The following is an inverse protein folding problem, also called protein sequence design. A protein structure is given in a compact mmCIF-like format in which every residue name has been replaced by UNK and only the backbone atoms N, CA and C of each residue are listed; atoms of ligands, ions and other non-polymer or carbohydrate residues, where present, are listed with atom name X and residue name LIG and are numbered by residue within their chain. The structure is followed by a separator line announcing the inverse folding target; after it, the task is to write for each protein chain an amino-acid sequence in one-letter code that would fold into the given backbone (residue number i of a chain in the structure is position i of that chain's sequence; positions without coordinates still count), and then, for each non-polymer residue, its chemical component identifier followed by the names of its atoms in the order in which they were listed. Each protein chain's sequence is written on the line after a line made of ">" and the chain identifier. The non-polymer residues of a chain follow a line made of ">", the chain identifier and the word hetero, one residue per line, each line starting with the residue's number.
data_IF_988713896216
#
_entry.id   IF_988713896216
#
_cell.length_a   1.000
_cell.length_b   1.000
_cell.length_c   1.000
_cell.angle_alpha   90.00
_cell.angle_beta   90.00
_cell.angle_gamma   90.00
#
_symmetry.space_group_name_H-M   'P 1'
#
loop_
_entity.id
_entity.type
_entity.pdbx_description
1 polymer ?
2 water ?
#
# COMPACT_ATOMS: atom_id res chain seq x y z
N UNK A 2 -7.67 20.39 12.00
CA UNK A 2 -6.42 20.03 11.22
C UNK A 2 -5.87 18.72 11.71
N UNK A 3 -5.04 18.10 10.87
CA UNK A 3 -4.48 16.80 11.21
C UNK A 3 -3.25 16.88 12.12
N UNK A 4 -3.16 15.95 13.09
CA UNK A 4 -2.06 15.88 14.05
C UNK A 4 -0.72 15.75 13.32
N UNK A 5 0.32 16.36 13.89
CA UNK A 5 1.67 16.30 13.31
C UNK A 5 1.75 17.00 12.00
N UNK A 6 0.69 17.73 11.65
CA UNK A 6 0.68 18.45 10.40
C UNK A 6 1.81 19.47 10.33
N UNK A 7 2.41 19.86 11.46
CA UNK A 7 3.48 20.86 11.40
C UNK A 7 4.81 20.20 10.99
N UNK A 8 4.76 18.91 10.66
CA UNK A 8 5.96 18.18 10.29
C UNK A 8 6.59 18.60 8.98
N UNK A 9 5.80 18.83 7.94
CA UNK A 9 6.39 19.23 6.67
C UNK A 9 6.91 20.65 6.81
N UNK A 10 6.54 21.30 7.91
CA UNK A 10 6.99 22.67 8.19
C UNK A 10 8.25 22.65 9.02
N UNK A 11 8.61 21.48 9.55
CA UNK A 11 9.79 21.38 10.37
C UNK A 11 11.03 20.94 9.63
N UNK A 12 12.15 21.33 10.21
CA UNK A 12 13.46 21.02 9.70
C UNK A 12 13.60 19.54 9.35
N UNK A 13 14.65 19.16 8.60
CA UNK A 13 15.05 17.84 8.09
C UNK A 13 15.69 16.79 8.99
N UNK A 14 16.80 17.16 9.62
CA UNK A 14 17.57 16.29 10.51
C UNK A 14 17.15 16.44 11.97
N UNK A 15 16.93 17.68 12.41
CA UNK A 15 16.50 17.95 13.78
C UNK A 15 15.28 17.04 13.97
N UNK A 16 14.56 16.77 12.88
CA UNK A 16 13.40 15.88 12.98
C UNK A 16 13.82 14.47 13.45
N UNK A 17 14.77 13.86 12.74
CA UNK A 17 15.26 12.53 13.10
C UNK A 17 15.96 12.61 14.46
N UNK A 18 16.56 13.75 14.73
CA UNK A 18 17.28 13.97 15.99
C UNK A 18 16.41 13.72 17.22
N UNK A 19 15.21 14.28 17.22
CA UNK A 19 14.30 14.12 18.35
C UNK A 19 13.65 12.74 18.43
N UNK A 20 13.20 12.23 17.29
CA UNK A 20 12.54 10.92 17.25
C UNK A 20 13.47 9.79 17.69
N UNK A 21 14.75 9.89 17.34
CA UNK A 21 15.74 8.87 17.70
C UNK A 21 15.70 8.41 19.15
N UNK A 22 15.56 9.36 20.07
CA UNK A 22 15.55 9.04 21.48
C UNK A 22 14.17 8.85 22.10
N UNK A 23 13.14 8.78 21.27
CA UNK A 23 11.79 8.57 21.76
C UNK A 23 11.56 7.07 21.81
N UNK A 24 10.48 6.65 22.46
CA UNK A 24 10.18 5.23 22.53
C UNK A 24 9.68 4.79 21.14
N UNK A 25 10.10 3.60 20.67
CA UNK A 25 9.66 3.13 19.36
C UNK A 25 8.16 3.36 19.10
N UNK A 26 7.33 3.00 20.09
CA UNK A 26 5.88 3.15 20.00
C UNK A 26 5.50 4.59 19.70
N UNK A 27 6.15 5.51 20.38
CA UNK A 27 5.89 6.93 20.17
C UNK A 27 6.30 7.31 18.75
N UNK A 28 7.33 6.64 18.25
CA UNK A 28 7.81 6.90 16.89
C UNK A 28 6.76 6.41 15.90
N UNK A 29 6.25 5.20 16.15
CA UNK A 29 5.22 4.59 15.31
C UNK A 29 4.01 5.51 15.18
N UNK A 30 3.61 6.12 16.29
CA UNK A 30 2.47 7.02 16.29
C UNK A 30 2.66 8.25 15.42
N UNK A 31 3.81 8.90 15.55
CA UNK A 31 4.09 10.09 14.77
C UNK A 31 4.12 9.79 13.27
N UNK A 32 4.82 8.73 12.89
CA UNK A 32 4.95 8.38 11.48
C UNK A 32 3.64 7.92 10.84
N UNK A 33 2.83 7.18 11.60
CA UNK A 33 1.57 6.69 11.06
C UNK A 33 0.63 7.86 10.72
N UNK A 34 0.96 9.05 11.20
CA UNK A 34 0.16 10.24 10.92
C UNK A 34 0.67 11.06 9.73
N UNK A 35 1.84 10.70 9.22
CA UNK A 35 2.42 11.44 8.11
C UNK A 35 2.15 10.79 6.76
N UNK A 36 2.45 11.55 5.71
CA UNK A 36 2.31 11.05 4.36
C UNK A 36 3.41 9.98 4.34
N UNK A 37 3.11 8.78 3.80
CA UNK A 37 4.05 7.66 3.72
C UNK A 37 5.46 7.94 3.17
N UNK A 38 5.57 8.69 2.05
CA UNK A 38 6.92 8.96 1.51
C UNK A 38 7.75 9.73 2.55
N UNK A 39 7.06 10.58 3.30
CA UNK A 39 7.69 11.37 4.34
C UNK A 39 8.10 10.42 5.45
N UNK A 40 7.17 9.56 5.87
CA UNK A 40 7.45 8.59 6.92
C UNK A 40 8.57 7.66 6.51
N UNK A 41 8.56 7.21 5.26
CA UNK A 41 9.60 6.30 4.80
C UNK A 41 10.96 7.00 4.88
N UNK A 42 10.98 8.28 4.51
CA UNK A 42 12.21 9.07 4.54
C UNK A 42 12.77 9.15 5.97
N UNK A 43 11.90 9.40 6.95
CA UNK A 43 12.32 9.48 8.35
C UNK A 43 12.75 8.10 8.85
N UNK A 44 11.93 7.09 8.58
CA UNK A 44 12.21 5.74 9.01
C UNK A 44 13.58 5.27 8.54
N UNK A 45 13.87 5.49 7.26
CA UNK A 45 15.15 5.06 6.73
C UNK A 45 16.33 5.82 7.30
N UNK A 46 16.07 6.97 7.91
CA UNK A 46 17.14 7.78 8.48
C UNK A 46 17.29 7.51 9.97
N UNK A 47 16.42 6.67 10.52
CA UNK A 47 16.50 6.33 11.94
C UNK A 47 17.58 5.28 12.18
N UNK A 48 18.07 5.18 13.43
CA UNK A 48 19.10 4.19 13.73
C UNK A 48 18.61 2.80 13.34
N UNK A 49 19.44 2.08 12.61
CA UNK A 49 19.12 0.73 12.16
C UNK A 49 18.35 -0.11 13.20
N UNK A 50 18.78 -0.06 14.45
CA UNK A 50 18.14 -0.84 15.51
C UNK A 50 16.68 -0.51 15.82
N UNK A 51 16.19 0.63 15.33
CA UNK A 51 14.81 1.03 15.57
C UNK A 51 13.89 0.72 14.39
N UNK A 52 14.47 0.69 13.20
CA UNK A 52 13.72 0.48 11.96
C UNK A 52 12.66 -0.63 11.96
N UNK A 53 13.07 -1.88 12.17
CA UNK A 53 12.11 -2.97 12.17
C UNK A 53 11.04 -2.85 13.25
N UNK A 54 11.48 -2.63 14.49
CA UNK A 54 10.56 -2.50 15.61
C UNK A 54 9.53 -1.40 15.36
N UNK A 55 10.00 -0.24 14.89
CA UNK A 55 9.10 0.87 14.61
C UNK A 55 8.12 0.52 13.50
N UNK A 56 8.60 -0.18 12.48
CA UNK A 56 7.74 -0.55 11.36
C UNK A 56 6.67 -1.54 11.85
N UNK A 57 7.08 -2.47 12.71
CA UNK A 57 6.15 -3.46 13.26
C UNK A 57 5.06 -2.78 14.11
N UNK A 58 5.45 -1.82 14.94
CA UNK A 58 4.50 -1.10 15.79
C UNK A 58 3.52 -0.29 14.95
N UNK A 59 3.97 0.17 13.78
CA UNK A 59 3.10 0.93 12.91
C UNK A 59 2.07 -0.04 12.33
N UNK A 60 2.54 -1.24 12.00
CA UNK A 60 1.70 -2.27 11.43
C UNK A 60 0.65 -2.75 12.44
N UNK A 61 1.04 -2.82 13.71
CA UNK A 61 0.14 -3.28 14.77
C UNK A 61 -0.24 -2.16 15.73
N UNK A 62 -0.28 -0.94 15.21
CA UNK A 62 -0.57 0.23 16.02
C UNK A 62 -1.61 0.14 17.13
N UNK A 63 -2.83 -0.27 16.83
CA UNK A 63 -3.84 -0.34 17.88
C UNK A 63 -4.35 -1.76 18.03
N UNK A 64 -3.55 -2.69 17.53
CA UNK A 64 -3.85 -4.11 17.56
C UNK A 64 -2.80 -4.83 18.41
N UNK A 65 -2.04 -4.07 19.20
CA UNK A 65 -0.97 -4.64 20.02
C UNK A 65 -1.36 -5.73 21.00
N UNK A 66 -2.56 -5.63 21.56
CA UNK A 66 -3.03 -6.65 22.50
C UNK A 66 -4.55 -6.70 22.50
N UNK A 67 -5.09 -7.74 23.11
CA UNK A 67 -6.53 -7.89 23.19
C UNK A 67 -7.10 -6.69 23.93
N UNK A 68 -6.36 -6.24 24.94
CA UNK A 68 -6.76 -5.10 25.75
C UNK A 68 -6.90 -3.84 24.91
N UNK A 69 -5.90 -3.60 24.07
CA UNK A 69 -5.90 -2.42 23.21
C UNK A 69 -7.07 -2.44 22.23
N UNK A 70 -7.37 -3.63 21.70
CA UNK A 70 -8.47 -3.79 20.77
C UNK A 70 -9.77 -3.48 21.51
N UNK A 71 -9.91 -4.08 22.68
CA UNK A 71 -11.10 -3.89 23.51
C UNK A 71 -11.34 -2.42 23.83
N UNK A 72 -10.27 -1.70 24.17
CA UNK A 72 -10.34 -0.28 24.51
C UNK A 72 -10.71 0.58 23.31
N UNK A 73 -9.97 0.42 22.21
CA UNK A 73 -10.23 1.19 21.00
C UNK A 73 -11.65 0.98 20.50
N UNK A 74 -12.14 -0.25 20.60
CA UNK A 74 -13.49 -0.56 20.16
C UNK A 74 -14.48 0.25 21.00
N UNK A 75 -14.32 0.18 22.31
CA UNK A 75 -15.20 0.92 23.22
C UNK A 75 -15.26 2.40 22.90
N UNK A 76 -14.13 3.00 22.58
CA UNK A 76 -14.11 4.42 22.26
C UNK A 76 -15.06 4.73 21.10
N UNK A 77 -14.81 4.12 19.95
CA UNK A 77 -15.63 4.32 18.76
C UNK A 77 -17.13 4.11 18.98
N UNK A 78 -17.47 3.15 19.83
CA UNK A 78 -18.86 2.83 20.18
C UNK A 78 -19.58 3.94 20.94
N UNK A 79 -18.85 4.50 21.91
CA UNK A 79 -19.26 5.55 22.87
C UNK A 79 -19.17 7.04 22.56
N UNK A 80 -18.00 7.51 22.12
CA UNK A 80 -17.83 8.93 21.84
C UNK A 80 -17.32 9.09 20.41
N UNK A 89 -6.03 5.34 12.20
CA UNK A 89 -4.62 5.60 11.80
C UNK A 89 -3.72 4.41 12.14
N UNK A 90 -2.67 4.21 11.34
CA UNK A 90 -1.76 3.10 11.56
C UNK A 90 -2.29 1.91 10.78
N UNK A 91 -1.79 0.71 11.07
CA UNK A 91 -2.28 -0.46 10.37
C UNK A 91 -1.38 -1.03 9.28
N UNK A 92 -1.85 -2.11 8.67
CA UNK A 92 -1.12 -2.80 7.61
C UNK A 92 -0.92 -1.96 6.35
N UNK A 93 -1.95 -1.23 5.94
CA UNK A 93 -1.84 -0.39 4.74
C UNK A 93 -0.78 0.71 4.90
N UNK A 94 -0.79 1.37 6.04
CA UNK A 94 0.19 2.41 6.32
C UNK A 94 1.60 1.82 6.20
N UNK A 95 1.83 0.73 6.92
CA UNK A 95 3.12 0.05 6.92
C UNK A 95 3.58 -0.32 5.50
N UNK A 96 2.69 -0.93 4.73
CA UNK A 96 2.98 -1.34 3.37
C UNK A 96 3.35 -0.15 2.48
N UNK A 97 2.64 0.96 2.67
CA UNK A 97 2.87 2.17 1.91
C UNK A 97 4.25 2.74 2.25
N UNK A 98 4.63 2.64 3.52
CA UNK A 98 5.92 3.14 3.96
C UNK A 98 7.02 2.24 3.37
N UNK A 99 6.78 0.93 3.39
CA UNK A 99 7.74 -0.02 2.86
C UNK A 99 7.96 0.20 1.36
N UNK A 100 6.90 0.55 0.64
CA UNK A 100 7.03 0.78 -0.80
C UNK A 100 7.89 2.02 -1.10
N UNK A 101 7.85 2.99 -0.20
CA UNK A 101 8.61 4.22 -0.39
C UNK A 101 10.00 4.22 0.23
N UNK A 102 10.39 3.12 0.86
CA UNK A 102 11.73 3.03 1.44
C UNK A 102 12.67 2.66 0.31
N UNK A 103 13.96 2.83 0.54
CA UNK A 103 14.94 2.42 -0.46
C UNK A 103 14.87 0.90 -0.38
N UNK A 104 15.08 0.23 -1.51
CA UNK A 104 15.05 -1.22 -1.59
C UNK A 104 15.82 -1.93 -0.48
N UNK A 105 17.06 -1.52 -0.27
CA UNK A 105 17.92 -2.11 0.74
C UNK A 105 17.29 -2.13 2.12
N UNK A 106 16.95 -0.95 2.64
CA UNK A 106 16.34 -0.88 3.95
C UNK A 106 15.05 -1.72 4.00
N UNK A 107 14.22 -1.63 2.96
CA UNK A 107 12.96 -2.37 2.90
C UNK A 107 13.20 -3.88 3.02
N UNK A 108 14.21 -4.37 2.31
CA UNK A 108 14.58 -5.78 2.32
C UNK A 108 15.03 -6.24 3.70
N UNK A 109 15.78 -5.39 4.40
CA UNK A 109 16.25 -5.74 5.74
C UNK A 109 15.09 -5.84 6.74
N UNK A 110 14.15 -4.92 6.65
CA UNK A 110 13.01 -4.94 7.56
C UNK A 110 12.10 -6.15 7.28
N UNK A 111 11.92 -6.46 5.99
CA UNK A 111 11.07 -7.57 5.60
C UNK A 111 11.70 -8.91 6.00
N UNK A 112 13.01 -9.04 5.80
CA UNK A 112 13.70 -10.27 6.17
C UNK A 112 13.57 -10.52 7.67
N UNK A 113 13.71 -9.47 8.47
CA UNK A 113 13.58 -9.64 9.90
C UNK A 113 12.15 -10.02 10.29
N UNK A 114 11.16 -9.35 9.71
CA UNK A 114 9.77 -9.66 10.04
C UNK A 114 9.42 -11.09 9.65
N UNK A 115 10.01 -11.56 8.56
CA UNK A 115 9.77 -12.91 8.09
C UNK A 115 10.23 -13.88 9.17
N UNK A 116 11.31 -13.51 9.85
CA UNK A 116 11.87 -14.34 10.90
C UNK A 116 11.13 -14.29 12.24
N UNK A 117 10.75 -13.10 12.67
CA UNK A 117 10.07 -12.96 13.96
C UNK A 117 8.55 -12.81 13.95
N UNK A 118 7.98 -12.45 12.81
CA UNK A 118 6.54 -12.28 12.69
C UNK A 118 6.13 -12.70 11.28
N UNK A 119 6.44 -13.95 10.88
CA UNK A 119 6.11 -14.47 9.55
C UNK A 119 4.74 -14.13 8.98
N UNK A 120 3.70 -14.14 9.81
CA UNK A 120 2.35 -13.85 9.34
C UNK A 120 2.18 -12.38 9.01
N UNK A 121 2.55 -11.52 9.96
CA UNK A 121 2.44 -10.09 9.78
C UNK A 121 3.23 -9.68 8.54
N UNK A 122 4.38 -10.33 8.35
CA UNK A 122 5.22 -10.03 7.21
C UNK A 122 4.43 -10.31 5.94
N UNK A 123 3.72 -11.43 5.94
CA UNK A 123 2.93 -11.83 4.78
C UNK A 123 1.77 -10.88 4.53
N UNK A 124 1.19 -10.35 5.60
CA UNK A 124 0.09 -9.40 5.45
C UNK A 124 0.62 -8.12 4.79
N UNK A 125 1.79 -7.68 5.23
CA UNK A 125 2.40 -6.45 4.70
C UNK A 125 2.83 -6.59 3.24
N UNK A 126 3.49 -7.70 2.94
CA UNK A 126 3.94 -7.94 1.59
C UNK A 126 2.77 -7.89 0.61
N UNK A 127 1.72 -8.66 0.90
CA UNK A 127 0.56 -8.68 0.03
C UNK A 127 -0.11 -7.31 -0.07
N UNK A 128 -0.01 -6.51 0.99
CA UNK A 128 -0.60 -5.17 0.96
C UNK A 128 0.28 -4.18 0.20
N UNK A 129 1.50 -4.59 -0.12
CA UNK A 129 2.45 -3.74 -0.85
C UNK A 129 2.24 -3.71 -2.37
N UNK A 130 1.38 -4.59 -2.85
CA UNK A 130 1.08 -4.70 -4.28
C UNK A 130 0.61 -3.36 -4.86
N UNK A 131 1.28 -2.87 -5.89
CA UNK A 131 0.86 -1.63 -6.54
C UNK A 131 0.39 -1.99 -7.94
N UNK A 132 -0.28 -1.06 -8.60
CA UNK A 132 -0.81 -1.34 -9.93
C UNK A 132 0.21 -1.88 -10.92
N UNK A 133 1.41 -1.31 -10.95
CA UNK A 133 2.44 -1.78 -11.88
C UNK A 133 2.88 -3.20 -11.54
N UNK A 134 2.63 -3.65 -10.32
CA UNK A 134 3.01 -5.02 -9.95
C UNK A 134 2.29 -6.06 -10.81
N UNK A 135 1.23 -5.64 -11.51
CA UNK A 135 0.48 -6.54 -12.38
C UNK A 135 1.41 -7.11 -13.45
N UNK A 136 2.52 -6.43 -13.71
CA UNK A 136 3.50 -6.91 -14.69
C UNK A 136 4.20 -8.16 -14.14
N UNK A 137 4.12 -8.36 -12.83
CA UNK A 137 4.73 -9.52 -12.19
C UNK A 137 3.87 -10.76 -12.38
N UNK A 138 2.59 -10.58 -12.68
CA UNK A 138 1.67 -11.70 -12.82
C UNK A 138 1.76 -12.42 -14.17
N UNK A 139 1.48 -13.72 -14.16
CA UNK A 139 1.50 -14.48 -15.41
C UNK A 139 0.18 -14.24 -16.12
N UNK A 140 0.19 -14.40 -17.45
CA UNK A 140 -0.97 -14.18 -18.29
C UNK A 140 -2.29 -14.81 -17.83
N UNK A 141 -2.25 -16.04 -17.32
CA UNK A 141 -3.48 -16.68 -16.86
C UNK A 141 -4.07 -15.90 -15.69
N UNK A 142 -3.23 -15.57 -14.72
CA UNK A 142 -3.66 -14.81 -13.55
C UNK A 142 -4.30 -13.49 -13.96
N UNK A 143 -3.67 -12.81 -14.91
CA UNK A 143 -4.17 -11.54 -15.42
C UNK A 143 -5.58 -11.70 -16.01
N UNK A 144 -5.80 -12.77 -16.77
CA UNK A 144 -7.12 -13.05 -17.35
C UNK A 144 -8.12 -13.29 -16.22
N UNK A 145 -7.70 -14.04 -15.22
CA UNK A 145 -8.56 -14.31 -14.07
C UNK A 145 -9.06 -12.97 -13.50
N UNK A 146 -8.14 -12.03 -13.34
CA UNK A 146 -8.45 -10.71 -12.80
C UNK A 146 -9.39 -9.90 -13.69
N UNK A 147 -9.12 -9.90 -14.99
CA UNK A 147 -9.92 -9.14 -15.95
C UNK A 147 -11.42 -9.46 -15.93
N UNK A 148 -11.76 -10.73 -15.74
CA UNK A 148 -13.17 -11.11 -15.69
C UNK A 148 -13.90 -10.45 -14.53
N UNK A 149 -13.15 -9.88 -13.59
CA UNK A 149 -13.73 -9.24 -12.42
C UNK A 149 -13.72 -7.72 -12.49
N UNK A 150 -13.32 -7.17 -13.64
CA UNK A 150 -13.23 -5.72 -13.79
C UNK A 150 -14.16 -5.13 -14.85
N UNK A 151 -14.99 -4.16 -14.45
CA UNK A 151 -15.90 -3.53 -15.41
C UNK A 151 -15.12 -2.62 -16.35
N UNK A 152 -15.66 -2.46 -17.55
CA UNK A 152 -15.05 -1.65 -18.58
C UNK A 152 -14.57 -0.28 -18.14
N UNK A 153 -15.44 0.48 -17.47
CA UNK A 153 -15.05 1.83 -17.08
C UNK A 153 -13.90 1.89 -16.08
N UNK A 154 -13.89 0.99 -15.11
CA UNK A 154 -12.81 1.01 -14.14
C UNK A 154 -11.50 0.67 -14.82
N UNK A 155 -11.56 -0.24 -15.79
CA UNK A 155 -10.38 -0.64 -16.52
C UNK A 155 -9.84 0.56 -17.30
N UNK A 156 -10.72 1.25 -18.02
CA UNK A 156 -10.31 2.39 -18.81
C UNK A 156 -9.65 3.45 -17.93
N UNK A 157 -10.28 3.76 -16.79
CA UNK A 157 -9.74 4.74 -15.86
C UNK A 157 -8.36 4.31 -15.37
N UNK A 158 -8.29 3.08 -14.88
CA UNK A 158 -7.04 2.54 -14.36
C UNK A 158 -5.90 2.60 -15.38
N UNK A 159 -6.23 2.41 -16.65
CA UNK A 159 -5.23 2.41 -17.71
C UNK A 159 -4.68 3.79 -18.04
N UNK A 160 -5.46 4.84 -17.78
CA UNK A 160 -4.97 6.18 -18.04
C UNK A 160 -3.80 6.49 -17.12
N UNK A 161 -3.56 5.62 -16.15
CA UNK A 161 -2.45 5.83 -15.23
C UNK A 161 -1.47 4.67 -15.22
N UNK A 162 -1.39 3.94 -16.33
CA UNK A 162 -0.48 2.80 -16.43
C UNK A 162 0.60 3.00 -17.49
N UNK A 163 1.70 2.27 -17.35
CA UNK A 163 2.79 2.35 -18.32
C UNK A 163 2.34 1.64 -19.59
N UNK A 164 2.83 2.11 -20.73
CA UNK A 164 2.48 1.52 -22.02
C UNK A 164 2.68 0.01 -22.01
N UNK A 165 3.72 -0.43 -21.32
CA UNK A 165 4.01 -1.85 -21.23
C UNK A 165 2.90 -2.57 -20.47
N UNK A 166 2.44 -1.97 -19.38
CA UNK A 166 1.38 -2.59 -18.60
C UNK A 166 0.11 -2.54 -19.41
N UNK A 167 -0.06 -1.46 -20.17
CA UNK A 167 -1.24 -1.31 -21.02
C UNK A 167 -1.28 -2.52 -21.95
N UNK A 168 -0.17 -2.77 -22.62
CA UNK A 168 -0.05 -3.88 -23.55
C UNK A 168 -0.32 -5.25 -22.92
N UNK A 169 0.36 -5.57 -21.83
CA UNK A 169 0.15 -6.88 -21.23
C UNK A 169 -1.32 -7.10 -20.83
N UNK A 170 -2.01 -6.04 -20.45
CA UNK A 170 -3.42 -6.17 -20.08
C UNK A 170 -4.25 -6.41 -21.34
N UNK A 171 -4.02 -5.59 -22.35
CA UNK A 171 -4.75 -5.70 -23.61
C UNK A 171 -4.63 -7.07 -24.25
N UNK A 172 -3.41 -7.56 -24.45
CA UNK A 172 -3.27 -8.86 -25.09
C UNK A 172 -3.90 -10.00 -24.29
N UNK A 173 -4.41 -9.69 -23.10
CA UNK A 173 -5.03 -10.70 -22.25
C UNK A 173 -6.54 -10.56 -22.09
N UNK A 174 -7.15 -9.65 -22.85
CA UNK A 174 -8.60 -9.45 -22.79
C UNK A 174 -9.32 -10.19 -23.91
N UNK A 175 -10.62 -10.44 -23.71
CA UNK A 175 -11.40 -11.10 -24.75
C UNK A 175 -11.58 -10.03 -25.83
N UNK A 176 -11.70 -10.47 -27.08
CA UNK A 176 -11.88 -9.54 -28.18
C UNK A 176 -13.05 -8.60 -27.94
N UNK A 177 -14.13 -9.14 -27.39
CA UNK A 177 -15.31 -8.32 -27.12
C UNK A 177 -15.05 -7.33 -25.99
N UNK A 178 -14.29 -7.73 -24.98
CA UNK A 178 -13.99 -6.82 -23.88
C UNK A 178 -13.06 -5.70 -24.36
N UNK A 179 -12.07 -6.05 -25.17
CA UNK A 179 -11.12 -5.07 -25.72
C UNK A 179 -11.87 -4.03 -26.57
N UNK A 180 -12.82 -4.49 -27.37
CA UNK A 180 -13.60 -3.58 -28.21
C UNK A 180 -14.41 -2.65 -27.31
N UNK A 181 -15.02 -3.20 -26.27
CA UNK A 181 -15.80 -2.35 -25.36
C UNK A 181 -14.86 -1.31 -24.73
N UNK A 182 -13.70 -1.75 -24.30
CA UNK A 182 -12.72 -0.85 -23.69
C UNK A 182 -12.33 0.27 -24.66
N UNK A 183 -11.95 -0.10 -25.88
CA UNK A 183 -11.55 0.91 -26.87
C UNK A 183 -12.63 1.96 -27.05
N UNK A 184 -13.89 1.52 -27.09
CA UNK A 184 -15.02 2.43 -27.24
C UNK A 184 -15.07 3.42 -26.09
N UNK A 185 -14.93 2.90 -24.87
CA UNK A 185 -14.95 3.74 -23.68
C UNK A 185 -13.85 4.79 -23.78
N UNK A 186 -12.63 4.35 -24.05
CA UNK A 186 -11.50 5.27 -24.16
C UNK A 186 -11.76 6.39 -25.16
N UNK A 187 -12.25 6.04 -26.34
CA UNK A 187 -12.54 7.02 -27.39
C UNK A 187 -13.50 8.12 -26.96
N UNK A 188 -14.54 7.76 -26.21
CA UNK A 188 -15.53 8.75 -25.77
C UNK A 188 -15.45 9.04 -24.28
N UNK A 189 -14.29 8.80 -23.68
CA UNK A 189 -14.13 9.07 -22.26
C UNK A 189 -13.70 10.51 -22.03
N UNK A 190 -12.51 10.87 -22.51
CA UNK A 190 -12.04 12.23 -22.32
C UNK A 190 -11.23 12.39 -21.04
N UNK A 191 -10.88 13.62 -20.65
CA UNK A 191 -10.10 13.86 -19.43
C UNK A 191 -10.86 13.47 -18.17
N UNK A 192 -10.14 12.99 -17.17
CA UNK A 192 -10.76 12.57 -15.92
C UNK A 192 -9.97 13.01 -14.70
N UNK A 193 -10.66 13.11 -13.57
CA UNK A 193 -10.02 13.50 -12.33
C UNK A 193 -8.97 12.44 -11.97
N UNK A 194 -7.79 12.90 -11.58
CA UNK A 194 -6.71 12.00 -11.21
C UNK A 194 -7.10 11.02 -10.11
N UNK A 195 -7.95 11.45 -9.19
CA UNK A 195 -8.34 10.55 -8.11
C UNK A 195 -9.25 9.41 -8.58
N UNK A 196 -9.91 9.58 -9.73
CA UNK A 196 -10.78 8.52 -10.25
C UNK A 196 -9.88 7.41 -10.78
N UNK A 197 -8.79 7.81 -11.42
CA UNK A 197 -7.82 6.87 -11.97
C UNK A 197 -7.28 6.08 -10.78
N UNK A 198 -7.03 6.80 -9.69
CA UNK A 198 -6.52 6.23 -8.46
C UNK A 198 -7.42 5.18 -7.80
N UNK A 199 -8.71 5.48 -7.63
CA UNK A 199 -9.58 4.49 -7.00
C UNK A 199 -9.86 3.33 -7.94
N UNK A 200 -9.84 3.60 -9.24
CA UNK A 200 -10.07 2.55 -10.22
C UNK A 200 -8.94 1.52 -10.04
N UNK A 201 -7.70 2.01 -9.97
CA UNK A 201 -6.55 1.13 -9.79
C UNK A 201 -6.65 0.43 -8.43
N UNK A 202 -7.05 1.17 -7.40
CA UNK A 202 -7.19 0.59 -6.07
C UNK A 202 -8.21 -0.56 -6.10
N UNK A 203 -9.29 -0.35 -6.85
CA UNK A 203 -10.36 -1.34 -6.99
C UNK A 203 -9.84 -2.62 -7.62
N UNK A 204 -9.00 -2.48 -8.64
CA UNK A 204 -8.44 -3.64 -9.32
C UNK A 204 -7.48 -4.36 -8.38
N UNK A 205 -6.71 -3.58 -7.63
CA UNK A 205 -5.75 -4.13 -6.68
C UNK A 205 -6.49 -4.94 -5.62
N UNK A 206 -7.62 -4.43 -5.15
CA UNK A 206 -8.40 -5.14 -4.15
C UNK A 206 -8.87 -6.48 -4.72
N UNK A 207 -9.24 -6.48 -6.00
CA UNK A 207 -9.68 -7.71 -6.67
C UNK A 207 -8.53 -8.72 -6.62
N UNK A 208 -7.32 -8.25 -6.90
CA UNK A 208 -6.13 -9.10 -6.89
C UNK A 208 -5.85 -9.63 -5.48
N UNK A 209 -5.92 -8.74 -4.49
CA UNK A 209 -5.67 -9.15 -3.11
C UNK A 209 -6.66 -10.23 -2.68
N UNK A 210 -7.90 -10.14 -3.15
CA UNK A 210 -8.93 -11.12 -2.82
C UNK A 210 -8.76 -12.43 -3.57
N UNK A 211 -8.33 -12.35 -4.83
CA UNK A 211 -8.13 -13.55 -5.63
C UNK A 211 -6.91 -14.35 -5.20
N UNK A 212 -6.04 -13.74 -4.39
CA UNK A 212 -4.87 -14.46 -3.92
C UNK A 212 -5.15 -15.03 -2.54
N UNK A 213 -6.07 -14.39 -1.82
CA UNK A 213 -6.47 -14.86 -0.50
C UNK A 213 -7.19 -16.17 -0.78
N UNK A 214 -7.77 -16.24 -1.97
CA UNK A 214 -8.48 -17.43 -2.43
C UNK A 214 -7.45 -18.38 -3.03
N UNK A 215 -6.17 -18.06 -2.79
CA UNK A 215 -5.08 -18.88 -3.28
C UNK A 215 -5.04 -19.16 -4.77
N UNK A 216 -5.72 -18.36 -5.58
CA UNK A 216 -5.73 -18.59 -7.02
C UNK A 216 -5.02 -17.54 -7.88
N UNK A 217 -3.96 -16.94 -7.35
CA UNK A 217 -3.19 -15.94 -8.08
C UNK A 217 -1.71 -16.31 -8.07
N UNK A 218 -1.13 -16.45 -9.26
CA UNK A 218 0.26 -16.85 -9.41
C UNK A 218 1.19 -15.76 -9.95
N UNK A 219 2.30 -15.55 -9.26
CA UNK A 219 3.28 -14.55 -9.68
C UNK A 219 4.18 -15.13 -10.77
#
# INVERSE_FOLDING_TARGET
>A
QVKPFSFVRDTDPVQLVNFLQSEHPQTIAVVLSYLDPPVAAQILGALPEELQTEVLKRIALLERTSVKEIERNLEKKISGFVSRTFSKVGGIDTAAEIMNNLDRTTEKKIMDKLVQENPELADEIRRRMFVFEDILKLDDRSIQLVLREVDTRDLALALKGASDELKEKIFKNMSKRAAALLKDELEYMGPVRLKDVEEAQQKIINIIRRLEEAGEIVIARGGGEELIM
#
